data_IF_638623233352
#
_entry.id   IF_638623233352
#
_cell.length_a   1.000
_cell.length_b   1.000
_cell.length_c   1.000
_cell.angle_alpha   90.00
_cell.angle_beta   90.00
_cell.angle_gamma   90.00
#
_symmetry.space_group_name_H-M   'P 1'
#
loop_
_entity.id
_entity.type
_entity.pdbx_description
1 polymer ?
#
# COMPACT_ATOMS: atom_id res chain seq x y z
N UNK A 1 11.69 -69.68 -11.49
CA UNK A 1 11.37 -68.05 -11.66
C UNK A 1 11.26 -67.08 -10.71
N UNK A 2 12.14 -66.67 -9.58
CA UNK A 2 12.20 -65.82 -8.50
C UNK A 2 12.18 -64.49 -9.04
N UNK A 3 11.66 -63.56 -9.31
CA UNK A 3 11.68 -62.32 -9.49
C UNK A 3 11.76 -61.13 -8.68
N UNK A 4 13.09 -60.84 -7.82
CA UNK A 4 13.67 -59.37 -7.25
C UNK A 4 12.55 -58.40 -8.17
N UNK A 5 11.98 -57.50 -6.88
CA UNK A 5 11.75 -56.46 -7.64
C UNK A 5 12.17 -55.28 -6.36
N UNK A 6 13.64 -54.84 -7.44
CA UNK A 6 14.10 -53.50 -6.38
C UNK A 6 13.28 -52.25 -5.93
N UNK A 7 13.04 -51.91 -5.40
CA UNK A 7 12.36 -51.02 -5.20
C UNK A 7 13.61 -49.77 -4.86
N UNK A 8 13.69 -48.60 -5.99
CA UNK A 8 14.70 -47.18 -5.59
C UNK A 8 13.19 -46.54 -5.62
N UNK A 9 13.80 -45.81 -3.87
CA UNK A 9 13.29 -44.85 -3.44
C UNK A 9 14.09 -43.68 -3.91
N UNK A 10 13.51 -42.59 -4.91
CA UNK A 10 14.07 -41.32 -5.64
C UNK A 10 13.75 -40.38 -4.32
N UNK A 11 14.54 -40.12 -3.15
CA UNK A 11 14.61 -38.87 -2.47
C UNK A 11 14.89 -37.36 -3.77
N UNK A 12 13.96 -36.83 -3.54
CA UNK A 12 13.61 -35.86 -4.49
C UNK A 12 14.19 -34.60 -3.36
N UNK A 13 15.57 -34.29 -3.13
CA UNK A 13 15.83 -33.11 -2.16
C UNK A 13 15.50 -31.98 -3.19
N UNK A 14 14.65 -30.88 -2.76
CA UNK A 14 14.03 -30.10 -3.34
C UNK A 14 15.43 -29.24 -2.40
N UNK A 15 16.11 -28.41 -3.19
CA UNK A 15 17.15 -27.07 -2.54
C UNK A 15 15.95 -26.11 -3.11
N UNK A 16 15.41 -25.59 -1.68
CA UNK A 16 15.29 -24.42 -1.53
C UNK A 16 16.59 -23.78 -1.64
N UNK A 17 16.84 -23.25 -2.17
CA UNK A 17 17.86 -22.01 -1.82
C UNK A 17 17.26 -21.20 -0.83
N UNK A 18 17.50 -21.05 0.50
CA UNK A 18 17.31 -19.68 1.06
C UNK A 18 17.49 -18.72 1.13
N UNK A 19 16.70 -17.74 0.62
CA UNK A 19 17.22 -16.46 0.33
C UNK A 19 17.88 -15.75 1.36
N UNK A 20 18.71 -15.12 1.00
CA UNK A 20 20.34 -14.58 2.61
C UNK A 20 19.50 -13.15 2.51
N UNK A 21 18.62 -12.78 3.44
CA UNK A 21 18.24 -11.41 4.03
C UNK A 21 19.31 -10.43 5.10
N UNK A 22 20.82 -11.43 4.83
CA UNK A 22 21.72 -10.48 5.80
C UNK A 22 21.61 -10.34 7.31
N UNK A 23 21.47 -10.10 7.77
CA UNK A 23 21.96 -9.80 9.34
C UNK A 23 20.22 -9.40 9.99
N UNK A 24 19.55 -9.30 8.85
CA UNK A 24 17.79 -8.48 9.19
C UNK A 24 17.01 -10.05 9.46
N UNK A 25 16.41 -9.81 10.80
CA UNK A 25 15.41 -11.02 11.35
C UNK A 25 14.20 -10.71 10.81
N UNK A 26 13.51 -11.60 10.35
CA UNK A 26 11.92 -11.03 9.89
C UNK A 26 11.08 -12.22 10.49
N UNK A 27 9.76 -12.01 9.63
CA UNK A 27 8.70 -13.31 10.07
C UNK A 27 7.74 -12.90 9.32
N UNK A 28 7.14 -13.88 8.88
CA UNK A 28 5.87 -13.54 7.71
C UNK A 28 5.07 -14.04 7.69
N UNK A 29 3.01 -13.79 8.02
CA UNK A 29 1.95 -14.80 7.70
C UNK A 29 1.32 -14.41 7.67
N UNK A 30 0.00 -15.05 7.75
CA UNK A 30 -1.30 -14.60 6.95
C UNK A 30 -2.81 -14.61 8.59
N UNK A 31 -3.40 -13.60 8.24
CA UNK A 31 -3.90 -13.72 9.44
C UNK A 31 -5.76 -13.68 8.39
N UNK A 32 -6.37 -15.06 8.84
CA UNK A 32 -7.86 -14.73 8.08
C UNK A 32 -8.83 -13.67 9.13
N UNK A 33 -8.96 -12.75 8.32
CA UNK A 33 -9.58 -11.45 8.56
C UNK A 33 -11.21 -12.00 8.59
N UNK A 34 -11.89 -12.57 7.38
CA UNK A 34 -13.07 -12.88 7.74
C UNK A 34 -12.85 -14.40 7.00
N UNK A 35 -14.04 -15.15 6.82
CA UNK A 35 -14.30 -16.17 6.39
C UNK A 35 -13.96 -15.93 4.84
N UNK A 36 -12.59 -16.93 4.35
CA UNK A 36 -12.55 -17.21 2.88
C UNK A 36 -11.68 -15.54 2.80
N UNK A 37 -11.13 -14.61 3.41
CA UNK A 37 -10.31 -13.73 3.49
C UNK A 37 -9.53 -13.49 4.08
N UNK A 38 -7.90 -13.42 3.71
CA UNK A 38 -6.58 -13.55 4.45
C UNK A 38 -5.73 -12.62 4.10
N UNK A 39 -5.14 -11.92 5.39
CA UNK A 39 -4.30 -11.09 5.24
C UNK A 39 -2.74 -11.61 5.17
N UNK A 40 -2.03 -10.69 4.49
CA UNK A 40 -0.70 -10.99 4.89
C UNK A 40 -0.26 -9.89 5.38
N UNK A 41 1.04 -10.21 6.04
CA UNK A 41 2.13 -9.14 6.91
C UNK A 41 3.63 -9.92 6.93
N UNK A 42 4.68 -8.87 6.49
CA UNK A 42 6.26 -8.72 6.65
C UNK A 42 6.42 -8.49 7.79
N UNK A 43 6.93 -9.09 9.00
CA UNK A 43 7.45 -8.10 9.97
C UNK A 43 8.87 -8.22 10.03
N UNK A 44 9.75 -7.15 9.92
CA UNK A 44 11.06 -6.95 10.26
C UNK A 44 11.54 -6.70 11.82
N UNK A 45 12.46 -7.10 11.95
CA UNK A 45 12.37 -6.67 13.92
C UNK A 45 13.76 -5.82 13.57
N UNK A 46 13.69 -5.10 14.49
CA UNK A 46 14.92 -4.10 14.28
C UNK A 46 16.09 -4.35 15.11
N UNK A 47 17.16 -3.71 14.14
CA UNK A 47 18.57 -4.07 14.41
C UNK A 47 19.11 -2.59 14.91
N UNK A 48 18.38 -1.64 15.41
CA UNK A 48 18.60 -0.87 16.65
C UNK A 48 19.63 -1.81 18.09
N UNK A 49 20.62 -0.86 18.31
CA UNK A 49 21.62 -1.43 19.32
C UNK A 49 20.80 -1.77 20.90
N UNK A 50 19.65 -2.66 20.92
CA UNK A 50 18.79 -2.36 21.87
C UNK A 50 19.22 -4.40 22.70
N UNK A 51 18.89 -4.51 24.12
CA UNK A 51 18.89 -5.62 24.44
C UNK A 51 17.47 -6.52 23.59
N UNK A 52 16.21 -5.80 23.95
CA UNK A 52 15.45 -6.56 23.67
C UNK A 52 14.52 -5.76 22.09
N UNK A 53 14.13 -6.13 21.03
CA UNK A 53 13.31 -5.53 19.74
C UNK A 53 12.45 -4.88 20.19
N UNK A 54 11.28 -4.82 21.82
CA UNK A 54 10.21 -4.69 22.03
C UNK A 54 10.33 -3.53 22.64
N UNK A 55 11.89 -2.68 23.14
CA UNK A 55 12.34 -1.58 22.88
C UNK A 55 12.29 -0.43 22.20
N UNK A 56 11.73 -0.70 20.83
CA UNK A 56 11.56 0.12 19.99
C UNK A 56 10.14 -0.01 19.59
N UNK A 57 9.55 1.16 18.85
CA UNK A 57 8.35 1.10 18.44
C UNK A 57 8.06 0.48 17.59
N UNK A 58 6.50 -0.35 17.49
CA UNK A 58 6.20 -0.94 16.20
C UNK A 58 5.67 -0.19 15.12
N UNK A 59 6.02 -0.02 13.93
CA UNK A 59 5.48 1.11 12.64
C UNK A 59 5.22 -0.39 12.03
N UNK A 60 3.60 0.16 11.56
CA UNK A 60 2.76 -0.43 10.41
C UNK A 60 3.21 0.78 9.03
N UNK A 61 3.91 0.06 8.21
CA UNK A 61 3.73 0.65 6.83
C UNK A 61 2.32 -0.13 5.79
N UNK A 62 1.42 1.25 5.20
CA UNK A 62 0.73 1.10 4.55
C UNK A 62 1.04 1.56 3.40
N UNK A 63 0.90 1.09 1.70
CA UNK A 63 1.13 1.42 1.22
C UNK A 63 -0.43 2.04 0.14
N UNK A 64 -0.56 2.68 -0.58
CA UNK A 64 -1.64 3.28 -1.27
C UNK A 64 -2.08 2.67 -2.67
N UNK A 65 -2.67 3.65 -3.59
CA UNK A 65 -3.16 2.80 -4.56
C UNK A 65 -4.36 3.54 -4.77
N UNK A 66 -5.68 2.65 -4.06
CA UNK A 66 -5.50 1.26 -3.24
C UNK A 66 -5.21 0.29 -3.90
N UNK A 67 -4.50 -0.78 -3.57
CA UNK A 67 -4.35 -2.14 -3.87
C UNK A 67 -2.37 -2.38 -3.92
N UNK A 68 -1.61 -1.29 -3.67
CA UNK A 68 -0.62 -1.52 -3.57
C UNK A 68 -0.41 -2.00 -2.67
N UNK A 69 0.81 -3.05 -3.03
CA UNK A 69 1.75 -3.94 -1.94
C UNK A 69 2.46 -3.35 -1.13
N UNK A 70 2.52 -3.13 0.11
CA UNK A 70 3.39 -3.11 1.30
C UNK A 70 4.84 -3.80 1.26
N UNK A 71 4.44 -5.01 1.26
CA UNK A 71 5.57 -6.05 1.12
C UNK A 71 6.37 -6.35 -0.26
N UNK A 72 5.53 -5.52 -1.70
CA UNK A 72 6.58 -5.29 -2.47
C UNK A 72 6.80 -3.67 -2.36
N UNK A 73 6.63 -3.00 -2.64
CA UNK A 73 6.78 -1.19 -3.08
C UNK A 73 7.40 -1.08 -1.37
N UNK A 74 7.08 -1.48 -0.48
CA UNK A 74 6.96 -0.42 0.56
C UNK A 74 8.42 -1.10 1.38
N UNK A 75 8.42 -2.31 1.00
CA UNK A 75 9.37 -3.16 1.33
C UNK A 75 10.80 -2.98 0.59
N UNK A 76 10.75 -3.47 -0.67
CA UNK A 76 11.97 -3.79 -1.66
C UNK A 76 11.52 -2.36 -2.47
N UNK A 77 11.24 -1.25 -2.74
CA UNK A 77 11.36 0.01 -3.45
C UNK A 77 11.91 1.17 -2.25
N UNK A 78 11.41 0.92 -0.95
CA UNK A 78 11.24 2.46 -0.42
C UNK A 78 12.02 2.27 0.75
N UNK A 79 11.97 1.37 1.87
CA UNK A 79 12.41 1.85 2.56
C UNK A 79 12.69 0.49 3.82
N UNK A 80 12.39 -0.61 3.32
CA UNK A 80 13.11 -1.79 3.69
C UNK A 80 14.45 -2.51 3.32
N UNK A 81 15.08 -3.42 4.57
CA UNK A 81 16.26 -3.17 4.59
C UNK A 81 17.20 -3.61 3.15
N UNK A 82 16.57 -4.41 2.15
CA UNK A 82 16.89 -4.78 1.00
C UNK A 82 16.33 -4.39 -0.54
N UNK A 83 17.13 -4.06 -1.38
CA UNK A 83 16.30 -3.22 -2.65
C UNK A 83 15.77 -4.58 -3.29
N UNK A 84 15.29 -4.02 -4.42
CA UNK A 84 14.87 -5.34 -5.72
C UNK A 84 16.04 -6.62 -5.96
N UNK A 85 17.36 -5.99 -5.63
CA UNK A 85 18.08 -6.93 -6.50
C UNK A 85 19.18 -7.97 -4.76
N UNK A 86 18.29 -7.40 -3.93
CA UNK A 86 18.57 -8.17 -2.42
C UNK A 86 19.74 -7.45 -1.97
N UNK A 87 19.92 -6.07 -2.54
CA UNK A 87 21.03 -5.32 -1.56
C UNK A 87 21.04 -4.27 -0.53
N UNK A 88 21.51 -4.23 0.25
CA UNK A 88 21.08 -4.13 1.38
C UNK A 88 21.17 -2.02 1.26
N UNK A 89 20.24 -1.29 1.60
CA UNK A 89 20.19 -0.05 1.70
C UNK A 89 20.99 0.40 2.63
N UNK A 90 21.60 1.99 2.09
CA UNK A 90 21.88 3.06 2.99
C UNK A 90 21.13 3.48 4.06
N UNK A 91 19.83 3.54 3.72
CA UNK A 91 18.60 4.11 4.62
C UNK A 91 17.82 3.10 4.35
N UNK A 92 17.47 2.20 6.10
CA UNK A 92 16.03 1.57 6.05
C UNK A 92 15.41 2.19 7.38
N UNK A 93 14.62 1.83 7.21
CA UNK A 93 13.34 1.93 8.91
C UNK A 93 14.01 1.04 9.86
N UNK A 94 13.99 -0.16 9.44
CA UNK A 94 14.63 -1.35 10.13
C UNK A 94 15.75 -1.16 11.20
N UNK A 95 16.52 -0.44 10.89
CA UNK A 95 17.62 0.57 11.67
C UNK A 95 17.40 1.02 13.24
N UNK A 96 15.98 1.41 13.15
CA UNK A 96 15.36 1.90 14.56
C UNK A 96 14.25 1.24 14.89
N UNK A 97 13.62 0.81 14.26
CA UNK A 97 12.19 0.52 14.57
C UNK A 97 11.68 -0.83 13.93
N UNK A 98 10.99 -1.49 14.54
CA UNK A 98 10.48 -3.11 13.97
C UNK A 98 9.12 -2.60 13.30
N UNK A 99 9.25 -3.15 12.14
CA UNK A 99 8.60 -2.81 10.35
C UNK A 99 7.57 -3.56 10.19
N UNK A 100 6.07 -3.63 10.30
CA UNK A 100 5.11 -4.75 9.51
C UNK A 100 4.64 -3.67 8.19
N UNK A 101 5.15 -4.65 7.72
CA UNK A 101 4.22 -4.24 6.24
C UNK A 101 3.01 -4.79 5.83
N UNK A 102 2.73 -4.81 5.76
CA UNK A 102 0.91 -5.03 5.43
C UNK A 102 0.26 -4.93 3.98
N UNK A 103 -0.26 -5.83 3.54
CA UNK A 103 -0.56 -5.99 2.10
C UNK A 103 -1.81 -5.50 2.63
N UNK A 104 -2.70 -4.74 2.03
CA UNK A 104 -3.99 -3.99 2.28
C UNK A 104 -4.81 -3.57 1.34
N UNK A 105 -5.95 -3.70 0.90
CA UNK A 105 -6.67 -4.42 1.59
C UNK A 105 -6.74 -5.87 1.37
N UNK A 106 -6.95 -6.78 1.20
CA UNK A 106 -7.37 -8.42 0.84
C UNK A 106 -7.50 -8.07 -0.38
N UNK A 107 -6.82 -9.17 -1.27
CA UNK A 107 -6.34 -9.20 -2.81
C UNK A 107 -5.25 -8.29 -3.36
N UNK A 108 -4.24 -7.59 -2.53
CA UNK A 108 -3.74 -6.95 -2.63
C UNK A 108 -2.22 -7.75 -2.00
N UNK A 109 -1.58 -7.64 -3.21
CA UNK A 109 0.20 -8.48 -2.94
C UNK A 109 0.10 -9.83 -2.91
N UNK A 110 0.31 -10.53 -1.79
CA UNK A 110 0.10 -11.63 -1.11
C UNK A 110 -1.46 -12.14 -0.52
N UNK A 111 -2.00 -10.92 -0.20
CA UNK A 111 -2.86 -10.95 0.34
C UNK A 111 -4.01 -11.62 -0.39
N UNK A 112 -5.09 -12.49 -0.11
CA UNK A 112 -6.28 -12.48 -1.32
C UNK A 112 -7.59 -13.31 -0.49
N UNK A 113 -8.56 -13.77 -1.57
CA UNK A 113 -9.83 -14.17 -0.79
C UNK A 113 -9.79 -15.44 -1.64
N UNK A 114 -10.61 -15.82 -1.52
CA UNK A 114 -11.32 -17.61 -2.06
C UNK A 114 -12.62 -17.00 -2.79
N UNK A 115 -13.19 -15.68 -3.01
CA UNK A 115 -14.06 -15.46 -4.02
C UNK A 115 -13.80 -13.66 -3.90
N UNK A 116 -14.11 -13.37 -5.37
CA UNK A 116 -13.73 -12.16 -5.57
C UNK A 116 -15.00 -11.23 -5.28
N UNK A 117 -16.32 -11.67 -4.43
CA UNK A 117 -17.12 -11.40 -3.74
C UNK A 117 -16.59 -10.65 -2.16
N UNK A 118 -15.85 -11.58 -1.76
CA UNK A 118 -15.30 -10.66 -0.41
C UNK A 118 -14.51 -9.63 -0.91
N UNK A 119 -13.98 -8.90 -1.46
CA UNK A 119 -13.25 -8.01 -1.73
C UNK A 119 -14.06 -6.97 -1.17
N UNK A 120 -13.07 -6.17 -0.36
CA UNK A 120 -13.89 -5.29 0.45
C UNK A 120 -13.70 -3.70 -0.39
N UNK A 121 -14.82 -3.04 -0.09
CA UNK A 121 -15.86 -2.08 -1.43
C UNK A 121 -15.76 -0.66 -0.24
N UNK A 122 -15.43 -0.22 1.00
CA UNK A 122 -15.52 0.73 1.53
C UNK A 122 -14.40 0.75 2.53
N UNK A 123 -13.87 2.03 2.77
CA UNK A 123 -12.65 1.74 3.95
C UNK A 123 -12.81 1.63 5.15
N UNK A 124 -14.33 1.60 5.35
CA UNK A 124 -14.52 0.71 7.19
C UNK A 124 -14.86 -0.76 6.68
N UNK A 125 -14.31 -1.15 6.07
CA UNK A 125 -14.42 -2.55 5.62
C UNK A 125 -13.28 -2.95 5.82
N UNK A 126 -12.23 -2.30 4.74
CA UNK A 126 -10.46 -2.09 5.09
C UNK A 126 -10.44 -2.34 6.53
N UNK A 127 -11.21 -0.89 7.64
CA UNK A 127 -10.25 -1.23 8.61
C UNK A 127 -10.94 -1.92 9.99
N UNK A 128 -11.81 -2.86 9.47
CA UNK A 128 -12.34 -3.27 10.15
C UNK A 128 -11.38 -5.12 10.09
N UNK A 129 -11.25 -5.15 8.67
CA UNK A 129 -10.21 -6.32 8.27
C UNK A 129 -9.24 -6.39 9.05
N UNK A 130 -8.54 -4.72 9.10
CA UNK A 130 -7.23 -4.13 9.94
C UNK A 130 -7.18 -4.78 11.19
N UNK A 131 -8.69 -4.12 12.47
CA UNK A 131 -8.74 -4.72 13.41
C UNK A 131 -8.60 -6.21 13.53
N UNK A 132 -8.96 -7.07 12.77
CA UNK A 132 -8.54 -8.39 12.74
C UNK A 132 -7.54 -8.80 12.67
N UNK A 133 -6.43 -8.06 11.54
CA UNK A 133 -5.46 -8.66 11.63
C UNK A 133 -4.73 -8.22 12.64
N UNK A 134 -4.64 -7.36 13.06
CA UNK A 134 -4.11 -7.17 14.16
C UNK A 134 -4.45 -7.83 15.44
N UNK A 135 -5.42 -8.42 15.53
CA UNK A 135 -6.05 -9.32 16.86
C UNK A 135 -5.14 -10.81 15.83
N UNK A 136 -5.13 -11.35 15.26
CA UNK A 136 -4.27 -12.59 14.84
C UNK A 136 -2.73 -12.13 15.15
N UNK A 137 -2.09 -11.06 14.78
CA UNK A 137 -0.92 -10.85 14.42
C UNK A 137 -0.26 -10.72 16.21
N UNK A 138 -1.06 -9.90 17.16
CA UNK A 138 -0.61 -10.14 18.66
C UNK A 138 -0.60 -11.42 18.84
N UNK A 139 -1.95 -12.29 18.51
CA UNK A 139 -2.00 -13.75 19.01
C UNK A 139 -0.65 -14.25 19.08
N UNK A 140 -0.02 -14.55 17.30
CA UNK A 140 1.19 -14.93 17.14
C UNK A 140 2.22 -14.09 17.83
N UNK A 141 2.10 -13.08 18.43
CA UNK A 141 3.30 -12.10 18.35
C UNK A 141 2.84 -11.18 19.69
N UNK A 142 2.28 -12.06 20.97
CA UNK A 142 2.17 -11.40 22.34
C UNK A 142 3.00 -9.93 22.97
N UNK A 143 4.28 -10.40 22.13
CA UNK A 143 5.05 -9.81 22.75
C UNK A 143 5.09 -8.10 22.26
N UNK A 144 4.39 -7.94 21.48
CA UNK A 144 4.17 -6.53 21.02
C UNK A 144 3.33 -5.74 21.25
N UNK A 145 1.79 -6.63 22.50
CA UNK A 145 0.67 -5.86 22.56
C UNK A 145 0.79 -4.61 23.83
N UNK A 146 1.79 -4.55 24.07
CA UNK A 146 2.39 -3.19 24.71
C UNK A 146 3.43 -2.21 23.89
N UNK A 147 4.23 -2.73 22.71
CA UNK A 147 4.45 -1.77 22.57
C UNK A 147 4.32 -1.15 21.43
N UNK A 148 4.43 0.29 21.92
CA UNK A 148 3.99 1.63 20.98
C UNK A 148 3.90 1.50 19.65
N UNK A 149 2.62 1.18 19.17
CA UNK A 149 2.23 1.53 18.29
C UNK A 149 2.06 2.72 16.84
N UNK A 150 2.58 2.84 15.72
CA UNK A 150 1.93 3.50 14.76
C UNK A 150 1.89 2.79 13.46
N UNK A 151 0.68 3.70 13.12
CA UNK A 151 0.06 3.95 11.17
C UNK A 151 1.12 4.96 10.40
N UNK A 152 2.03 4.22 9.44
CA UNK A 152 2.28 5.14 8.36
C UNK A 152 1.52 4.94 6.98
N UNK A 153 0.92 5.62 6.44
CA UNK A 153 0.34 5.08 5.68
C UNK A 153 0.47 6.41 4.42
N UNK A 154 0.76 5.65 2.91
CA UNK A 154 1.63 6.41 2.10
C UNK A 154 0.24 6.75 0.90
N UNK A 155 0.13 7.69 0.13
CA UNK A 155 -0.81 7.91 -1.05
C UNK A 155 -2.33 7.86 -0.16
N UNK A 156 -3.01 6.85 -1.20
CA UNK A 156 -4.33 6.31 -0.10
C UNK A 156 -3.98 5.83 0.94
N UNK A 157 -2.79 4.92 1.24
CA UNK A 157 -2.88 4.48 2.59
C UNK A 157 -3.01 5.53 3.41
N UNK A 158 -2.98 6.81 3.84
CA UNK A 158 -3.02 7.51 4.66
C UNK A 158 -4.42 7.91 5.26
N UNK A 159 -5.29 7.93 4.27
CA UNK A 159 -6.75 7.96 4.23
C UNK A 159 -6.77 6.80 4.71
N UNK A 160 -7.01 5.50 4.18
CA UNK A 160 -6.45 3.91 5.07
C UNK A 160 -6.27 4.18 6.48
N UNK A 161 -5.01 4.76 6.55
CA UNK A 161 -4.58 4.79 7.99
C UNK A 161 -5.30 5.14 9.48
N UNK A 162 -5.91 6.65 8.79
CA UNK A 162 -6.88 7.32 9.74
C UNK A 162 -8.15 6.37 9.87
N UNK A 163 -8.91 5.73 9.16
CA UNK A 163 -10.14 4.71 9.23
C UNK A 163 -9.53 3.43 10.14
N UNK A 164 -8.55 3.12 10.14
CA UNK A 164 -8.28 2.22 10.91
C UNK A 164 -7.71 2.59 12.14
N UNK A 165 -7.44 3.95 12.65
CA UNK A 165 -7.03 3.95 13.72
C UNK A 165 -8.23 4.25 14.81
N UNK A 166 -8.78 4.70 13.93
CA UNK A 166 -10.50 4.68 14.16
C UNK A 166 -11.14 3.43 15.11
N UNK A 167 -11.12 2.69 14.29
CA UNK A 167 -11.64 1.30 14.32
C UNK A 167 -10.49 0.61 15.52
N UNK A 168 -9.10 0.80 15.42
CA UNK A 168 -8.40 0.16 16.61
C UNK A 168 -8.49 0.90 17.76
N UNK A 169 -8.54 2.15 17.93
CA UNK A 169 -9.31 3.12 19.21
C UNK A 169 -10.68 2.50 19.84
N UNK A 170 -11.24 1.95 18.92
CA UNK A 170 -12.91 1.50 19.13
C UNK A 170 -12.62 0.05 19.84
N UNK A 171 -12.13 -0.48 19.03
CA UNK A 171 -11.61 -1.92 19.67
C UNK A 171 -10.61 -2.05 20.85
N UNK A 172 -10.17 -1.38 21.37
CA UNK A 172 -9.36 -1.02 22.67
C UNK A 172 -10.09 -0.49 23.87
N UNK A 173 -11.13 0.71 23.47
CA UNK A 173 -12.01 0.98 24.35
C UNK A 173 -12.97 -0.09 24.85
N UNK A 174 -13.23 -1.33 23.98
CA UNK A 174 -14.56 -2.11 24.23
C UNK A 174 -13.79 -3.31 24.86
N UNK A 175 -12.01 -3.37 24.68
CA UNK A 175 -11.90 -4.74 25.28
C UNK A 175 -11.40 -5.78 24.56
N UNK A 176 -11.49 -5.13 22.63
CA UNK A 176 -11.73 -5.96 21.98
C UNK A 176 -10.23 -6.39 21.24
N UNK A 177 -9.63 -5.49 21.58
CA UNK A 177 -7.71 -5.47 21.03
C UNK A 177 -7.08 -4.81 21.89
N UNK A 178 -5.93 -5.75 22.21
CA UNK A 178 -4.61 -5.15 23.19
C UNK A 178 -3.81 -4.50 21.86
N UNK A 179 -3.71 -3.21 22.02
CA UNK A 179 -2.73 -2.51 21.34
C UNK A 179 -2.41 -1.27 22.24
N UNK A 180 -1.34 -0.46 21.90
CA UNK A 180 -0.37 0.31 22.08
C UNK A 180 -1.30 1.63 21.10
N UNK A 181 -2.08 2.02 20.37
CA UNK A 181 -1.64 2.90 19.30
C UNK A 181 -1.29 4.03 19.84
N UNK A 182 -0.55 4.77 19.58
CA UNK A 182 0.10 5.80 19.55
C UNK A 182 0.68 7.16 18.94
N UNK A 183 0.53 6.86 17.53
CA UNK A 183 -0.35 7.71 16.87
C UNK A 183 -0.20 7.34 14.93
N UNK A 184 -0.57 8.38 14.21
CA UNK A 184 -0.64 7.77 12.54
C UNK A 184 0.35 9.37 12.07
N UNK A 185 0.68 8.74 10.78
CA UNK A 185 1.98 9.46 9.87
C UNK A 185 1.57 9.28 8.64
N UNK A 186 1.37 9.90 7.81
CA UNK A 186 1.13 10.28 6.59
C UNK A 186 1.95 10.72 5.67
N UNK A 187 2.46 10.03 4.43
CA UNK A 187 3.45 10.46 3.26
C UNK A 187 2.57 11.20 2.38
N UNK A 188 2.59 12.04 2.04
CA UNK A 188 2.23 12.80 0.58
C UNK A 188 0.25 11.91 0.35
N UNK A 189 -0.30 11.91 0.99
CA UNK A 189 -1.76 11.56 1.72
C UNK A 189 -2.39 12.01 0.66
N UNK A 190 -3.66 10.96 -0.03
CA UNK A 190 -5.01 11.29 -0.75
C UNK A 190 -6.09 11.78 0.39
N UNK A 191 -5.65 12.60 0.86
CA UNK A 191 -6.91 13.28 1.97
C UNK A 191 -7.85 13.66 1.72
N UNK A 192 -7.96 14.66 0.82
CA UNK A 192 -8.81 15.86 0.48
C UNK A 192 -8.71 15.72 -0.80
N UNK A 193 -9.46 14.87 -2.16
CA UNK A 193 -9.42 14.95 -3.70
C UNK A 193 -9.77 16.29 -4.06
N UNK A 194 -10.71 16.95 -3.47
CA UNK A 194 -10.69 18.00 -4.21
C UNK A 194 -9.79 19.25 -3.98
N UNK A 195 -9.14 19.40 -2.45
CA UNK A 195 -8.40 20.48 -2.40
C UNK A 195 -6.80 20.06 -3.01
N UNK A 196 -6.60 18.85 -3.16
CA UNK A 196 -5.70 18.32 -3.65
C UNK A 196 -5.38 18.75 -4.82
N UNK A 197 -6.74 18.37 -5.84
CA UNK A 197 -6.65 18.91 -7.07
C UNK A 197 -6.23 20.14 -7.82
N UNK A 198 -7.35 21.15 -6.91
CA UNK A 198 -7.70 22.19 -6.83
C UNK A 198 -5.69 23.28 -6.75
N UNK A 199 -4.94 22.14 -6.23
CA UNK A 199 -3.28 22.57 -6.28
C UNK A 199 -2.18 22.38 -7.35
N UNK A 200 -3.35 21.48 -7.99
CA UNK A 200 -2.17 21.35 -9.25
C UNK A 200 -1.37 22.12 -10.33
N UNK A 201 -2.74 23.04 -10.69
CA UNK A 201 -2.79 24.49 -11.55
C UNK A 201 -1.17 24.95 -10.81
N UNK A 202 -1.86 25.73 -9.30
CA UNK A 202 -1.08 26.85 -9.39
C UNK A 202 0.73 26.44 -8.72
N UNK A 203 0.57 24.73 -8.39
CA UNK A 203 1.77 24.31 -8.02
C UNK A 203 2.52 24.49 -9.31
N UNK A 204 2.28 24.09 -10.48
CA UNK A 204 3.07 23.87 -11.36
C UNK A 204 3.03 25.09 -12.57
N UNK A 205 2.28 26.01 -12.10
CA UNK A 205 2.66 27.74 -12.61
C UNK A 205 4.33 28.10 -11.71
N UNK A 206 3.89 27.88 -10.45
CA UNK A 206 4.84 28.05 -9.54
C UNK A 206 6.30 27.25 -9.53
N UNK A 207 6.40 25.92 -10.55
CA UNK A 207 7.01 25.53 -10.81
C UNK A 207 8.24 25.83 -12.19
N UNK A 208 7.42 26.70 -12.93
CA UNK A 208 7.63 27.14 -14.19
C UNK A 208 7.31 26.00 -15.05
N UNK A 209 6.31 24.91 -14.65
CA UNK A 209 5.85 23.83 -15.89
C UNK A 209 5.14 23.89 -16.53
N UNK A 210 4.19 25.36 -15.98
CA UNK A 210 3.32 25.74 -17.40
C UNK A 210 2.99 27.26 -17.22
N UNK A 211 2.85 27.43 -18.69
CA UNK A 211 2.33 29.04 -18.41
C UNK A 211 0.77 29.28 -18.12
N UNK A 212 0.52 30.74 -18.10
CA UNK A 212 -0.71 31.17 -17.87
C UNK A 212 -1.97 30.54 -18.12
N UNK A 213 -1.75 30.24 -19.50
CA UNK A 213 -2.74 29.17 -20.54
C UNK A 213 -2.62 28.10 -20.29
N UNK A 214 -2.16 27.47 -19.45
CA UNK A 214 -1.61 25.83 -19.10
C UNK A 214 -2.39 26.10 -17.89
N UNK A 215 -1.91 27.05 -16.87
CA UNK A 215 -2.60 26.85 -15.50
C UNK A 215 -4.14 27.13 -15.51
N UNK A 216 -4.78 27.99 -16.01
CA UNK A 216 -6.02 28.69 -16.44
C UNK A 216 -6.84 27.19 -17.05
N UNK A 217 -6.09 26.20 -17.83
CA UNK A 217 -7.05 25.36 -18.71
C UNK A 217 -6.95 24.04 -17.26
N UNK A 218 -5.80 23.90 -16.42
CA UNK A 218 -6.00 22.87 -15.81
C UNK A 218 -6.72 23.12 -14.29
N UNK A 219 -6.56 24.66 -14.02
CA UNK A 219 -7.60 25.29 -12.79
C UNK A 219 -9.14 24.87 -13.22
N UNK A 220 -9.40 25.51 -14.32
CA UNK A 220 -11.10 25.42 -14.93
C UNK A 220 -11.36 23.62 -14.70
N UNK A 221 -10.46 22.82 -15.40
CA UNK A 221 -10.86 21.43 -15.53
C UNK A 221 -10.70 20.71 -13.67
N UNK A 222 -9.87 21.87 -12.70
CA UNK A 222 -10.05 21.20 -11.46
C UNK A 222 -11.37 21.60 -10.93
N UNK A 223 -12.03 23.13 -11.09
CA UNK A 223 -13.19 23.51 -10.41
C UNK A 223 -14.08 23.02 -10.96
N UNK A 224 -14.21 21.57 -12.20
CA UNK A 224 -15.41 21.29 -12.48
C UNK A 224 -15.48 20.26 -12.03
N UNK A 225 -14.79 19.78 -11.25
CA UNK A 225 -14.42 18.16 -10.70
C UNK A 225 -14.64 18.68 -8.72
N UNK A 226 -14.60 19.33 -8.54
CA UNK A 226 -15.22 20.33 -7.48
C UNK A 226 -16.60 20.65 -7.34
N UNK A 227 -17.00 21.62 -8.15
CA UNK A 227 -18.55 21.56 -8.69
C UNK A 227 -19.58 20.54 -8.55
N UNK A 228 -18.76 19.24 -9.14
CA UNK A 228 -19.74 18.11 -9.20
C UNK A 228 -19.52 17.23 -7.68
N UNK A 229 -18.12 17.78 -7.25
CA UNK A 229 -17.79 17.33 -5.80
C UNK A 229 -19.36 17.49 -5.30
N UNK A 230 -19.41 18.95 -5.20
CA UNK A 230 -20.05 19.70 -4.15
C UNK A 230 -21.83 19.38 -4.73
N UNK A 231 -22.33 19.42 -6.06
CA UNK A 231 -23.65 18.53 -5.93
C UNK A 231 -23.71 16.60 -6.15
N UNK A 232 -22.86 16.56 -5.20
CA UNK A 232 -22.88 15.19 -4.76
C UNK A 232 -22.75 14.20 -6.13
N UNK A 233 -22.16 14.48 -7.04
CA UNK A 233 -22.23 13.41 -8.24
C UNK A 233 -20.30 12.72 -7.94
N UNK A 234 -20.33 11.97 -7.25
CA UNK A 234 -19.46 11.84 -6.78
C UNK A 234 -18.64 10.82 -8.04
N UNK A 235 -19.22 10.30 -8.53
CA UNK A 235 -18.64 9.27 -10.21
C UNK A 235 -18.30 10.70 -11.20
N UNK A 236 -19.41 11.50 -11.43
CA UNK A 236 -19.18 12.46 -11.95
C UNK A 236 -17.69 13.34 -11.50
N UNK A 237 -17.38 14.08 -10.62
CA UNK A 237 -16.58 14.48 -10.12
C UNK A 237 -14.94 13.79 -9.74
N UNK A 238 -14.83 12.22 -9.78
CA UNK A 238 -13.67 11.68 -9.92
C UNK A 238 -13.49 11.25 -11.39
N UNK A 239 -14.70 10.98 -12.47
CA UNK A 239 -14.38 11.14 -13.91
C UNK A 239 -13.21 13.02 -14.23
N UNK A 240 -14.37 14.01 -13.88
CA UNK A 240 -13.59 14.66 -14.34
C UNK A 240 -12.28 15.20 -13.39
N UNK A 241 -11.39 14.73 -12.36
CA UNK A 241 -10.34 14.71 -12.01
C UNK A 241 -9.58 13.86 -12.80
N UNK A 242 -10.20 13.06 -13.43
CA UNK A 242 -9.12 12.07 -14.11
C UNK A 242 -9.13 12.94 -15.31
N UNK A 243 -10.22 13.73 -16.45
CA UNK A 243 -9.56 14.82 -16.81
C UNK A 243 -8.34 15.90 -16.74
N UNK A 244 -8.43 16.37 -15.60
CA UNK A 244 -7.50 17.31 -15.06
C UNK A 244 -6.56 16.65 -14.79
N UNK A 245 -6.17 15.60 -14.72
CA UNK A 245 -4.88 15.01 -14.84
C UNK A 245 -4.51 14.70 -15.90
N UNK A 246 -5.48 14.35 -16.98
CA UNK A 246 -5.03 14.71 -18.69
C UNK A 246 -4.49 15.97 -19.17
N UNK A 247 -5.17 17.23 -18.74
CA UNK A 247 -4.95 18.60 -18.73
C UNK A 247 -3.68 18.97 -18.59
N UNK A 248 -2.92 18.37 -17.15
CA UNK A 248 -1.68 18.34 -16.58
C UNK A 248 -0.74 17.53 -17.77
N UNK A 249 -0.66 16.12 -18.12
CA UNK A 249 -0.04 15.81 -19.07
C UNK A 249 -0.13 16.52 -20.50
N UNK A 250 -1.16 16.78 -20.90
CA UNK A 250 -0.71 17.76 -22.18
C UNK A 250 -0.46 19.01 -21.86
N UNK A 251 -0.32 19.72 -20.92
CA UNK A 251 -0.09 20.88 -20.85
C UNK A 251 1.71 21.18 -20.35
N UNK A 252 2.12 20.46 -19.82
CA UNK A 252 3.34 19.88 -18.90
C UNK A 252 4.56 19.19 -19.95
N UNK A 253 4.28 18.65 -21.31
CA UNK A 253 4.71 17.44 -22.18
C UNK A 253 4.96 16.38 -20.92
N UNK A 254 3.78 16.07 -20.26
CA UNK A 254 4.13 14.88 -19.88
C UNK A 254 4.89 14.04 -18.51
N UNK A 255 4.58 15.57 -17.64
CA UNK A 255 5.60 15.66 -16.18
C UNK A 255 5.32 13.95 -15.51
N UNK A 256 6.35 13.88 -14.88
CA UNK A 256 5.88 12.45 -14.00
C UNK A 256 5.06 12.96 -12.98
N UNK A 257 3.67 12.38 -12.30
CA UNK A 257 2.73 13.02 -11.50
C UNK A 257 3.29 12.63 -10.16
N UNK A 258 4.47 11.72 -9.86
CA UNK A 258 4.58 11.36 -8.64
C UNK A 258 6.10 11.94 -8.27
N UNK A 259 6.75 12.65 -9.31
CA UNK A 259 8.02 13.30 -8.96
C UNK A 259 7.67 14.17 -10.15
N UNK A 260 7.63 15.79 -10.48
CA UNK A 260 7.09 16.76 -11.10
C UNK A 260 8.51 17.41 -11.73
N UNK A 261 9.74 17.02 -11.30
CA UNK A 261 11.13 16.91 -11.65
C UNK A 261 11.73 16.36 -12.78
N UNK A 262 11.04 15.33 -13.45
CA UNK A 262 11.37 14.07 -14.36
C UNK A 262 10.51 13.88 -15.45
N UNK A 263 10.64 13.83 -16.67
CA UNK A 263 9.25 13.84 -17.22
C UNK A 263 9.29 12.00 -17.95
N UNK A 264 8.11 11.19 -17.80
CA UNK A 264 7.90 10.04 -18.38
C UNK A 264 8.21 10.36 -19.87
N UNK A 265 8.73 8.81 -19.96
CA UNK A 265 9.28 8.67 -21.31
C UNK A 265 7.68 8.60 -22.16
N UNK A 266 7.83 8.87 -23.45
CA UNK A 266 6.74 9.12 -24.07
C UNK A 266 6.61 7.84 -24.95
N UNK A 267 6.21 6.45 -24.41
CA UNK A 267 5.89 5.44 -24.54
C UNK A 267 4.39 5.25 -23.93
N UNK A 268 3.66 5.77 -25.10
CA UNK A 268 1.95 5.48 -24.50
C UNK A 268 2.52 3.92 -23.57
N UNK A 269 1.68 4.23 -22.27
CA UNK A 269 1.40 2.67 -21.81
C UNK A 269 0.39 1.76 -22.65
N UNK A 270 0.89 0.54 -22.79
CA UNK A 270 0.27 -0.10 -23.59
C UNK A 270 -1.21 -0.63 -22.16
N UNK A 271 -2.04 -0.41 -22.81
CA UNK A 271 -3.15 -0.89 -21.74
C UNK A 271 -3.86 -2.42 -22.09
N UNK A 272 -2.73 -2.78 -22.97
CA UNK A 272 -3.18 -4.43 -23.78
C UNK A 272 -1.79 -5.26 -22.90
N UNK A 273 -0.72 -4.92 -22.78
CA UNK A 273 0.50 -5.62 -21.75
C UNK A 273 -0.32 -6.41 -20.63
N UNK A 274 -1.22 -5.67 -20.31
CA UNK A 274 -2.05 -6.56 -18.85
C UNK A 274 -2.69 -7.72 -19.28
N UNK A 275 -2.41 -8.36 -20.21
CA UNK A 275 -2.65 -9.65 -20.50
C UNK A 275 -1.88 -10.56 -21.21
N UNK A 276 -0.95 -10.83 -20.70
CA UNK A 276 0.35 -12.07 -20.94
C UNK A 276 1.16 -12.37 -19.66
N UNK A 277 1.38 -13.56 -19.44
CA UNK A 277 2.00 -14.64 -18.73
C UNK A 277 2.88 -14.48 -17.70
N UNK A 278 3.55 -13.16 -17.38
CA UNK A 278 4.54 -12.81 -16.39
C UNK A 278 4.67 -11.69 -15.21
N UNK A 279 3.50 -11.97 -14.34
CA UNK A 279 4.21 -11.39 -13.39
C UNK A 279 4.53 -10.40 -12.34
N UNK A 280 4.55 -9.47 -12.73
CA UNK A 280 4.74 -7.83 -12.34
C UNK A 280 3.65 -6.44 -13.24
N UNK A 281 3.02 -6.67 -12.00
CA UNK A 281 1.67 -5.12 -12.41
C UNK A 281 3.08 -4.02 -11.64
N UNK A 282 2.46 -2.79 -12.78
CA UNK A 282 3.14 -1.47 -12.62
C UNK A 282 1.77 -1.41 -12.46
N UNK A 283 1.42 -0.35 -11.08
CA UNK A 283 -0.43 -0.18 -10.53
C UNK A 283 -0.18 1.53 -11.28
N UNK A 284 -0.81 1.65 -12.23
CA UNK A 284 -0.78 2.66 -12.50
C UNK A 284 -2.80 3.29 -12.00
N UNK A 285 -2.76 4.80 -10.91
CA UNK A 285 -3.89 4.67 -10.64
C UNK A 285 -5.44 4.79 -11.17
N UNK A 286 -5.53 4.35 -13.14
CA UNK A 286 -6.71 4.20 -13.71
C UNK A 286 -6.47 2.62 -13.66
N UNK A 287 -6.14 1.41 -13.13
CA UNK A 287 -6.66 -0.03 -13.96
C UNK A 287 -7.68 -0.78 -12.74
N UNK A 288 -7.08 -0.22 -11.14
CA UNK A 288 -7.82 -0.69 -10.11
C UNK A 288 -9.30 -0.30 -10.10
N UNK A 289 -9.60 1.03 -10.01
CA UNK A 289 -11.04 2.24 -9.99
C UNK A 289 -11.96 2.06 -11.03
N UNK A 290 -12.06 0.73 -11.68
CA UNK A 290 -13.47 0.42 -12.57
C UNK A 290 -14.32 -0.42 -12.20
N UNK A 291 -14.64 -1.12 -10.67
CA UNK A 291 -15.86 -1.44 -10.16
C UNK A 291 -15.51 -0.42 -8.60
N UNK A 292 -16.90 0.39 -8.68
CA UNK A 292 -17.68 0.80 -8.13
C UNK A 292 -16.91 0.53 -6.13
N UNK A 293 -16.47 2.20 -5.94
CA UNK A 293 -16.47 2.97 -5.42
C UNK A 293 -17.11 3.78 -5.21
N UNK A 294 -18.25 3.44 -4.44
CA UNK A 294 -19.56 4.44 -4.10
C UNK A 294 -18.85 5.54 -2.84
N UNK A 295 -18.78 6.74 -3.10
CA UNK A 295 -18.31 7.33 -1.80
C UNK A 295 -19.06 7.57 -0.73
N UNK A 296 -18.58 6.71 0.75
CA UNK A 296 -19.07 7.43 2.30
C UNK A 296 -17.26 7.45 2.96
#
# INVERSE_FOLDING_TARGET
MLCFSLFISILSFTFVTSIDYGPYKFTSDYVTVRQGAHMFYWLFYTTAPVKNYTERPLIVWLQGGPGGSSTGFGNFELLGPLDLKLQERNHTWVKNFNVLFVDNPVGTGYSYVENLNLLTVTNDEIALDFVELLRGFYSSNPEFEGVPLYLYGQSYGGKMAIDMGIRIHEAEQQGRLKSNISGIAMGNAWISPVDSTLTWGPLLLAAGLVDQEGYEHIQSEARKAESLFNEGQYVSSTQQWAATQRAVFQRTTSVDFYNILTKMSVSLPDTRSDMGENGIVVWYPGCAIRRRWQGE
#
